data_IF_578044583304
#
_entry.id   IF_578044583304
#
_cell.length_a   1.000
_cell.length_b   1.000
_cell.length_c   1.000
_cell.angle_alpha   90.00
_cell.angle_beta   90.00
_cell.angle_gamma   90.00
#
_symmetry.space_group_name_H-M   'P 1'
#
loop_
_entity.id
_entity.type
_entity.pdbx_description
1 polymer ?
#
# COMPACT_ATOMS: atom_id res chain seq x y z
N UNK A 1 24.57 11.41 26.62
CA UNK A 1 22.66 11.22 26.68
C UNK A 1 22.55 12.57 25.53
N UNK A 2 23.28 12.34 24.77
CA UNK A 2 23.58 13.42 23.23
C UNK A 2 23.25 12.46 22.14
N UNK A 3 22.50 12.87 21.59
CA UNK A 3 22.24 11.91 20.46
C UNK A 3 20.58 11.65 19.40
N UNK A 4 19.75 12.14 19.86
CA UNK A 4 18.55 12.03 18.85
C UNK A 4 18.53 13.69 18.50
N UNK A 5 18.56 14.93 18.76
CA UNK A 5 18.67 16.46 18.46
C UNK A 5 19.40 16.70 17.42
N UNK A 6 20.77 15.56 17.69
CA UNK A 6 21.74 15.96 16.64
C UNK A 6 21.79 15.69 15.36
N UNK A 7 21.26 14.22 15.28
CA UNK A 7 20.93 13.64 13.85
C UNK A 7 19.68 14.40 13.15
N UNK A 8 19.04 14.67 14.30
CA UNK A 8 17.63 15.62 13.47
C UNK A 8 17.69 16.88 12.29
N UNK A 9 19.17 17.17 13.07
CA UNK A 9 19.95 18.50 12.44
C UNK A 9 20.75 18.34 11.01
N UNK A 10 21.10 16.97 10.75
CA UNK A 10 21.38 16.25 9.52
C UNK A 10 20.65 16.20 8.61
N UNK A 11 19.48 15.98 8.25
CA UNK A 11 18.41 15.66 7.55
C UNK A 11 18.33 17.05 6.54
N UNK A 12 18.24 16.71 5.35
CA UNK A 12 17.74 17.89 4.79
C UNK A 12 16.37 18.37 4.93
N UNK A 13 16.57 19.73 4.76
CA UNK A 13 15.44 20.79 4.82
C UNK A 13 13.65 20.51 4.69
N UNK A 14 13.79 19.84 3.45
CA UNK A 14 12.28 19.27 3.35
C UNK A 14 12.15 18.15 3.70
N UNK A 15 12.78 17.42 4.53
CA UNK A 15 12.43 15.89 5.59
C UNK A 15 12.11 16.57 6.69
N UNK A 16 12.55 17.71 7.63
CA UNK A 16 12.60 17.92 8.82
C UNK A 16 10.51 18.52 8.76
N UNK A 17 10.30 19.27 7.46
CA UNK A 17 8.73 19.95 7.36
C UNK A 17 7.52 18.54 7.02
N UNK A 18 8.37 17.32 6.71
CA UNK A 18 7.36 16.11 6.26
C UNK A 18 6.35 15.77 7.30
N UNK A 19 4.94 15.93 6.82
CA UNK A 19 4.00 15.21 7.49
C UNK A 19 4.57 14.27 8.42
N UNK A 20 4.06 13.34 9.80
CA UNK A 20 4.50 12.09 10.22
C UNK A 20 4.27 10.82 9.15
N UNK A 21 2.69 11.18 9.07
CA UNK A 21 2.91 10.11 7.52
C UNK A 21 3.73 9.65 6.63
N UNK A 22 3.83 10.98 5.94
CA UNK A 22 4.63 10.84 4.64
C UNK A 22 6.17 10.59 5.08
N UNK A 23 6.55 11.11 5.71
CA UNK A 23 8.11 10.40 7.32
C UNK A 23 7.77 9.23 7.50
N UNK A 24 7.04 8.46 7.91
CA UNK A 24 5.96 7.14 7.82
C UNK A 24 6.98 6.19 6.46
N UNK A 25 5.99 6.72 5.51
CA UNK A 25 6.23 6.06 4.16
C UNK A 25 7.80 5.80 3.59
N UNK A 26 8.15 7.82 3.56
CA UNK A 26 9.97 7.27 3.49
C UNK A 26 10.96 6.24 4.09
N UNK A 27 10.49 5.85 5.53
CA UNK A 27 11.24 6.00 6.70
C UNK A 27 11.13 3.86 5.56
N UNK A 28 9.61 3.88 5.72
CA UNK A 28 9.61 2.27 5.29
C UNK A 28 10.41 1.92 4.10
N UNK A 29 9.82 2.86 3.31
CA UNK A 29 10.61 2.97 1.85
C UNK A 29 12.00 2.25 2.50
N UNK A 30 13.07 3.45 2.56
CA UNK A 30 14.16 3.24 2.97
C UNK A 30 14.68 1.77 3.57
N UNK A 31 13.62 1.38 4.74
CA UNK A 31 14.26 -0.04 5.39
C UNK A 31 13.61 -0.98 4.65
N UNK A 32 12.91 -1.12 3.84
CA UNK A 32 12.69 -2.30 2.64
C UNK A 32 13.47 -2.29 1.57
N UNK A 33 13.94 -0.93 1.10
CA UNK A 33 15.46 -0.96 0.14
C UNK A 33 16.84 -1.74 0.83
N UNK A 34 16.72 -1.05 1.99
CA UNK A 34 17.61 -1.64 2.95
C UNK A 34 17.36 -3.23 3.28
N UNK A 35 16.18 -4.07 3.33
CA UNK A 35 16.19 -4.84 3.87
C UNK A 35 16.67 -6.10 2.41
N UNK A 36 16.39 -5.30 1.47
CA UNK A 36 16.64 -6.24 0.11
C UNK A 36 17.69 -6.10 -0.43
N UNK A 37 19.01 -5.11 -0.72
CA UNK A 37 19.98 -4.64 -1.31
C UNK A 37 20.81 -5.22 -0.30
N UNK A 38 21.43 -5.06 1.16
CA UNK A 38 22.13 -4.82 1.95
C UNK A 38 22.63 -6.61 1.83
N UNK A 39 23.40 -6.91 1.84
CA UNK A 39 23.83 -8.61 2.01
C UNK A 39 24.03 -8.64 3.44
N UNK A 40 23.20 -9.89 3.83
CA UNK A 40 23.25 -10.47 5.39
C UNK A 40 21.77 -9.97 5.92
N UNK A 41 20.99 -8.74 5.88
CA UNK A 41 19.76 -9.21 5.26
C UNK A 41 18.82 -9.47 4.69
N UNK A 42 19.18 -9.57 3.35
CA UNK A 42 18.39 -10.37 2.28
C UNK A 42 18.24 -11.02 1.99
N UNK A 43 18.76 -11.93 3.21
CA UNK A 43 18.49 -13.24 3.53
C UNK A 43 17.79 -13.85 5.19
N UNK A 44 17.51 -12.56 5.93
CA UNK A 44 16.60 -12.73 6.47
C UNK A 44 14.73 -12.68 6.31
N UNK A 45 14.46 -12.90 7.01
CA UNK A 45 12.64 -12.83 6.78
C UNK A 45 12.14 -11.21 7.03
N UNK A 46 13.63 -10.28 7.59
CA UNK A 46 12.83 -8.53 7.74
C UNK A 46 12.84 -8.47 5.97
N UNK A 47 13.18 -9.18 5.01
CA UNK A 47 13.26 -9.14 3.56
C UNK A 47 11.49 -8.92 2.96
N UNK A 48 11.04 -10.28 3.57
CA UNK A 48 9.70 -11.04 3.27
C UNK A 48 8.80 -9.56 4.10
N UNK A 49 8.69 -9.38 5.17
CA UNK A 49 8.05 -8.31 6.10
C UNK A 49 8.23 -7.00 5.54
N UNK A 50 9.32 -6.78 5.51
CA UNK A 50 8.86 -5.10 4.49
C UNK A 50 8.55 -4.91 3.40
N UNK A 51 9.32 -5.83 2.54
CA UNK A 51 8.80 -6.42 1.18
C UNK A 51 7.30 -6.36 0.90
N UNK A 52 6.16 -7.23 1.62
CA UNK A 52 5.18 -7.74 1.59
C UNK A 52 4.68 -6.62 1.67
N UNK A 53 4.95 -5.52 3.16
CA UNK A 53 4.33 -4.36 3.31
C UNK A 53 3.94 -3.27 2.36
N UNK A 54 5.73 -3.16 1.92
CA UNK A 54 5.61 -2.25 0.88
C UNK A 54 4.78 -2.18 -0.34
N UNK A 55 5.15 -3.85 -1.06
CA UNK A 55 4.42 -3.81 -2.52
C UNK A 55 2.61 -3.66 -1.62
N UNK A 56 1.90 -3.75 -0.64
CA UNK A 56 0.61 -4.00 -0.80
C UNK A 56 0.21 -2.37 -0.11
N UNK A 57 0.76 -1.77 0.17
CA UNK A 57 0.36 -0.25 1.15
C UNK A 57 1.27 0.73 0.27
N UNK A 58 2.16 0.82 0.34
CA UNK A 58 3.68 2.20 0.61
C UNK A 58 2.79 2.68 -0.80
N UNK A 59 3.23 2.01 -2.15
CA UNK A 59 2.88 3.39 -3.34
C UNK A 59 1.66 3.41 -3.51
N UNK A 60 0.64 2.54 -2.77
CA UNK A 60 -0.74 3.16 -3.20
C UNK A 60 -1.04 4.19 -1.60
N UNK A 61 -0.51 3.85 -1.14
CA UNK A 61 -0.69 4.86 0.23
C UNK A 61 -0.48 6.68 -0.15
N UNK A 62 1.21 6.58 -0.94
CA UNK A 62 1.84 7.80 -1.34
C UNK A 62 0.64 8.25 -2.47
N UNK A 63 0.51 7.26 -3.48
CA UNK A 63 -0.30 8.09 -4.36
C UNK A 63 -1.40 8.54 -3.96
N UNK A 64 -2.63 8.11 -3.11
CA UNK A 64 -3.39 8.83 -2.54
C UNK A 64 -3.77 10.17 -1.55
N UNK A 65 -2.38 10.09 -0.56
CA UNK A 65 -1.79 11.03 -0.69
C UNK A 65 -1.38 12.26 -1.62
N UNK A 66 -0.95 11.80 -2.64
CA UNK A 66 -0.36 12.84 -3.61
C UNK A 66 -1.87 13.69 -4.42
N UNK A 67 -2.82 12.73 -4.30
CA UNK A 67 -4.17 13.34 -4.92
C UNK A 67 -5.21 13.77 -4.21
N UNK A 68 -5.48 13.36 -2.50
CA UNK A 68 -6.08 13.70 -2.06
C UNK A 68 -5.13 14.22 -0.66
N UNK A 69 -5.03 15.48 -0.20
CA UNK A 69 -3.74 15.94 0.84
C UNK A 69 -4.40 16.47 2.03
N UNK A 70 -5.68 17.06 1.66
CA UNK A 70 -6.79 17.32 2.64
C UNK A 70 -7.33 16.40 3.59
N UNK A 71 -7.16 17.41 5.13
CA UNK A 71 -8.39 15.81 5.82
C UNK A 71 -9.77 16.31 5.96
N UNK A 72 -10.20 15.17 5.74
CA UNK A 72 -11.87 15.60 6.11
C UNK A 72 -11.93 16.70 7.09
N UNK A 73 -12.59 17.10 6.90
CA UNK A 73 -13.46 18.13 8.31
C UNK A 73 -14.55 17.31 8.53
N UNK A 74 -14.22 16.61 9.60
CA UNK A 74 -15.40 16.04 10.72
C UNK A 74 -15.31 17.40 11.01
N UNK A 75 -16.69 18.12 10.82
CA UNK A 75 -17.49 19.09 11.27
C UNK A 75 -17.81 18.60 12.85
N UNK A 76 -17.09 18.86 13.79
CA UNK A 76 -17.12 18.76 15.10
C UNK A 76 -18.49 19.37 14.85
N UNK A 77 -19.29 17.96 15.47
CA UNK A 77 -20.74 18.53 16.12
C UNK A 77 -20.56 18.97 17.67
N UNK A 78 -19.81 20.11 17.72
CA UNK A 78 -19.51 20.15 18.74
C UNK A 78 -19.44 22.20 18.88
N UNK A 79 -19.07 22.74 17.73
CA UNK A 79 -19.68 24.11 17.38
C UNK A 79 -21.30 24.44 17.93
N UNK A 80 -22.36 23.35 18.04
CA UNK A 80 -23.52 23.82 18.16
C UNK A 80 -23.80 24.29 19.75
N UNK A 81 -22.87 24.32 20.53
CA UNK A 81 -22.92 25.25 21.98
C UNK A 81 -21.95 26.26 21.97
N UNK A 82 -22.11 27.19 21.09
CA UNK A 82 -21.74 28.69 21.24
C UNK A 82 -22.54 29.61 20.70
N UNK A 83 -24.05 29.90 20.39
CA UNK A 83 -24.79 31.22 20.79
C UNK A 83 -26.01 30.06 20.89
N UNK A 84 -26.63 30.21 22.16
CA UNK A 84 -28.04 30.78 22.87
C UNK A 84 -28.09 30.90 24.21
N UNK A 85 -26.94 31.82 24.99
CA UNK A 85 -27.01 32.34 25.93
C UNK A 85 -27.09 34.02 25.59
N UNK A 86 -28.15 34.38 25.06
CA UNK A 86 -29.04 35.47 25.05
C UNK A 86 -30.59 35.82 24.13
N UNK A 87 -31.67 35.35 24.76
CA UNK A 87 -33.02 35.80 24.78
C UNK A 87 -33.83 34.38 24.68
N UNK A 88 -34.48 34.54 25.80
CA UNK A 88 -35.85 34.34 26.32
C UNK A 88 -36.85 34.35 25.51
N UNK A 89 -37.88 33.29 25.63
CA UNK A 89 -39.39 34.00 25.98
C UNK A 89 -39.94 33.29 23.80
N UNK A 90 -39.72 32.45 23.50
CA UNK A 90 -40.70 31.67 22.45
C UNK A 90 -41.40 30.62 22.71
N UNK A 91 -42.13 30.09 23.66
CA UNK A 91 -43.32 29.26 23.62
C UNK A 91 -44.23 30.13 22.68
N UNK A 92 -44.36 29.65 21.70
CA UNK A 92 -45.90 29.80 20.99
C UNK A 92 -45.92 30.53 19.54
N UNK A 93 -44.71 30.34 18.37
CA UNK A 93 -44.98 30.14 17.12
C UNK A 93 -45.64 29.53 16.73
N UNK A 94 -46.84 29.57 15.59
CA UNK A 94 -47.36 29.02 15.42
C UNK A 94 -46.85 28.36 13.94
N UNK A 95 -47.53 27.27 12.97
CA UNK A 95 -46.96 26.72 12.50
C UNK A 95 -47.08 27.84 10.47
N UNK A 96 -46.27 28.19 10.26
CA UNK A 96 -46.37 29.01 8.96
C UNK A 96 -47.88 28.27 8.44
N UNK A 97 -48.44 29.45 7.96
CA UNK A 97 -49.49 29.48 7.29
C UNK A 97 -49.31 29.58 5.69
N UNK A 98 -49.91 28.65 5.04
CA UNK A 98 -49.75 28.97 3.37
C UNK A 98 -50.28 30.25 3.11
N UNK A 99 -49.07 31.04 2.25
CA UNK A 99 -49.34 32.28 1.33
C UNK A 99 -49.03 33.78 2.46
N UNK A 100 -47.88 33.14 3.54
CA UNK A 100 -47.59 34.53 4.57
C UNK A 100 -46.19 34.83 4.02
N UNK A 101 -45.86 36.05 4.66
CA UNK A 101 -44.03 36.38 3.99
C UNK A 101 -43.22 35.42 5.27
N UNK A 102 -44.20 35.00 6.33
CA UNK A 102 -42.84 33.90 7.41
C UNK A 102 -43.02 32.59 6.33
N UNK A 103 -44.25 32.21 5.78
CA UNK A 103 -43.99 30.53 4.55
C UNK A 103 -42.89 31.27 3.68
N UNK A 104 -42.68 32.32 2.86
CA UNK A 104 -41.44 32.58 1.82
C UNK A 104 -40.20 32.76 2.37
N UNK A 105 -39.90 33.13 3.47
CA UNK A 105 -38.89 32.95 4.28
C UNK A 105 -38.02 31.69 4.18
N UNK A 106 -39.07 30.73 4.88
CA UNK A 106 -39.08 29.50 4.99
C UNK A 106 -38.53 28.43 3.33
N UNK A 107 -38.82 28.91 2.60
CA UNK A 107 -38.24 28.38 0.92
C UNK A 107 -37.26 29.21 0.28
N UNK A 108 -36.72 30.19 1.34
CA UNK A 108 -35.83 31.00 0.63
C UNK A 108 -34.59 30.63 0.82
N UNK A 109 -34.58 29.83 2.22
CA UNK A 109 -33.41 29.15 2.94
C UNK A 109 -33.12 27.49 1.70
N UNK A 110 -32.13 27.79 1.03
CA UNK A 110 -31.62 26.95 0.27
C UNK A 110 -31.57 25.56 1.17
N UNK A 111 -31.96 24.47 1.32
CA UNK A 111 -31.91 23.71 1.37
C UNK A 111 -30.29 23.28 1.84
N UNK A 112 -29.77 23.50 3.14
CA UNK A 112 -28.22 23.47 3.35
C UNK A 112 -27.56 22.32 2.71
N UNK A 113 -26.85 22.84 1.49
CA UNK A 113 -26.39 21.89 0.55
C UNK A 113 -25.33 21.27 1.71
N UNK A 114 -25.59 20.45 2.53
CA UNK A 114 -24.36 19.68 3.27
C UNK A 114 -23.40 19.19 2.13
N UNK A 115 -22.38 20.20 1.87
CA UNK A 115 -21.12 19.69 0.69
C UNK A 115 -20.30 19.39 1.71
N UNK A 116 -20.95 17.84 1.49
CA UNK A 116 -19.74 16.86 2.60
C UNK A 116 -18.24 17.48 1.79
N UNK A 117 -17.74 17.70 3.08
CA UNK A 117 -16.46 17.95 2.42
C UNK A 117 -15.41 16.98 1.63
N UNK A 118 -15.02 16.64 0.47
CA UNK A 118 -14.64 15.47 -0.22
C UNK A 118 -13.66 15.41 0.31
N UNK A 119 -13.06 15.15 1.96
CA UNK A 119 -11.54 14.92 2.17
C UNK A 119 -11.95 12.95 2.36
N UNK A 120 -10.69 12.77 1.84
CA UNK A 120 -11.09 10.94 2.43
C UNK A 120 -10.72 10.71 3.90
N UNK A 121 -11.44 10.16 4.64
CA UNK A 121 -11.41 10.11 6.02
C UNK A 121 -9.71 8.77 6.21
N UNK A 122 -9.30 8.74 7.06
CA UNK A 122 -8.20 7.68 7.38
C UNK A 122 -8.04 6.34 7.04
N UNK A 123 -9.18 6.01 7.34
CA UNK A 123 -9.94 4.26 7.35
C UNK A 123 -9.78 4.03 5.96
N UNK A 124 -10.57 5.29 5.58
CA UNK A 124 -10.62 4.64 3.82
C UNK A 124 -9.32 5.39 2.87
N UNK A 125 -8.86 6.12 3.20
CA UNK A 125 -7.25 6.17 2.85
C UNK A 125 -6.58 4.79 3.21
N UNK A 126 -6.91 4.31 4.24
CA UNK A 126 -6.08 3.30 4.32
C UNK A 126 -6.53 1.88 3.78
N UNK A 127 -7.84 1.45 3.60
CA UNK A 127 -8.50 0.86 2.23
C UNK A 127 -8.14 0.64 1.15
N UNK A 128 -8.48 2.17 0.87
CA UNK A 128 -8.19 2.47 -0.73
C UNK A 128 -6.39 2.13 -1.19
N UNK A 129 -5.77 2.53 -0.58
CA UNK A 129 -4.22 2.50 -0.61
C UNK A 129 -4.34 1.07 -0.95
N UNK A 130 -4.58 0.05 0.10
CA UNK A 130 -4.37 -1.55 -0.20
C UNK A 130 -4.48 -1.47 -1.21
N UNK A 131 -6.35 -1.41 -2.16
CA UNK A 131 -6.24 -1.89 -2.70
C UNK A 131 -6.03 -1.15 -4.33
N UNK A 132 -5.35 -0.30 -4.37
CA UNK A 132 -4.56 0.51 -5.47
C UNK A 132 -3.25 0.24 -5.60
N UNK A 133 -2.56 -0.14 -4.39
CA UNK A 133 -1.24 -0.29 -4.54
C UNK A 133 -1.27 -2.16 -5.10
N UNK A 134 -2.50 -3.14 -4.93
CA UNK A 134 -2.42 -4.40 -5.60
C UNK A 134 -2.85 -3.92 -6.90
N UNK A 135 -3.22 -3.07 -7.77
CA UNK A 135 -3.38 -1.98 -9.17
C UNK A 135 -2.05 -1.78 -9.46
N UNK A 136 -1.48 -1.09 -8.81
CA UNK A 136 0.28 -0.26 -9.62
C UNK A 136 1.15 -1.04 -9.66
N UNK A 137 0.90 -1.51 -8.39
CA UNK A 137 2.69 -2.61 -8.54
C UNK A 137 2.30 -3.44 -9.69
N UNK A 138 1.36 -4.51 -9.46
CA UNK A 138 1.60 -5.38 -11.35
C UNK A 138 1.59 -4.65 -12.51
N UNK A 139 1.17 -3.45 -12.85
CA UNK A 139 0.85 -2.51 -13.60
C UNK A 139 2.68 -1.51 -13.94
N UNK A 140 3.22 -1.53 -12.59
CA UNK A 140 4.49 -1.14 -13.10
C UNK A 140 5.28 -2.37 -13.69
N UNK A 141 4.89 -3.47 -12.67
CA UNK A 141 5.91 -4.70 -13.16
C UNK A 141 5.61 -5.27 -14.65
N UNK A 142 4.04 -5.09 -15.58
CA UNK A 142 4.11 -4.91 -16.66
C UNK A 142 5.00 -4.27 -18.02
N UNK A 143 4.68 -2.82 -17.05
CA UNK A 143 5.84 -1.51 -17.83
C UNK A 143 6.83 -2.29 -18.06
N UNK A 144 7.76 -2.48 -16.92
CA UNK A 144 8.77 -3.07 -16.65
C UNK A 144 9.35 -4.27 -17.74
N UNK A 145 8.37 -5.14 -17.73
CA UNK A 145 8.16 -6.29 -18.81
C UNK A 145 8.81 -5.72 -19.85
N UNK A 146 8.58 -4.39 -20.73
CA UNK A 146 9.07 -3.95 -22.07
C UNK A 146 10.09 -2.81 -22.14
N UNK A 147 11.00 -3.30 -21.05
CA UNK A 147 12.22 -2.32 -21.22
C UNK A 147 13.49 -3.63 -21.25
N UNK A 148 14.34 -3.04 -21.18
CA UNK A 148 15.80 -4.09 -21.46
C UNK A 148 16.00 -4.79 -20.43
N UNK A 149 15.48 -4.37 -18.98
CA UNK A 149 15.77 -4.83 -17.55
C UNK A 149 14.30 -5.66 -17.54
N UNK A 150 13.69 -6.32 -17.89
CA UNK A 150 12.45 -6.85 -17.82
C UNK A 150 12.09 -7.16 -16.10
N UNK A 151 11.14 -7.99 -16.06
CA UNK A 151 10.81 -8.29 -14.23
C UNK A 151 11.89 -8.94 -13.41
N UNK A 152 12.94 -8.40 -13.53
CA UNK A 152 13.70 -8.71 -11.87
C UNK A 152 13.83 -7.86 -10.90
N UNK A 153 14.28 -8.51 -10.10
CA UNK A 153 14.05 -7.95 -8.65
C UNK A 153 14.49 -6.44 -8.80
N UNK A 154 15.53 -6.13 -8.78
CA UNK A 154 16.09 -5.24 -9.22
C UNK A 154 15.55 -3.73 -9.30
N UNK A 155 15.47 -3.99 -10.76
CA UNK A 155 14.32 -2.85 -11.50
C UNK A 155 13.15 -2.99 -10.74
N UNK A 156 12.65 -3.65 -10.26
CA UNK A 156 10.99 -4.18 -9.98
C UNK A 156 10.97 -3.01 -8.31
N UNK A 157 11.73 -3.41 -7.54
CA UNK A 157 11.88 -2.16 -6.33
C UNK A 157 12.57 -1.01 -6.73
N UNK A 158 13.27 -0.70 -7.53
CA UNK A 158 13.59 0.80 -7.84
C UNK A 158 12.49 1.49 -8.45
N UNK A 159 12.16 1.27 -9.43
CA UNK A 159 10.49 1.48 -10.20
C UNK A 159 9.83 1.87 -9.29
N UNK A 160 9.41 0.88 -8.17
CA UNK A 160 8.24 1.01 -7.49
C UNK A 160 8.86 2.08 -6.33
N UNK A 161 10.18 2.36 -5.97
CA UNK A 161 10.43 3.52 -4.94
C UNK A 161 10.57 4.21 -5.57
N UNK A 162 11.24 4.80 -6.56
CA UNK A 162 11.21 6.00 -7.34
C UNK A 162 9.62 6.83 -7.36
N UNK A 163 8.60 5.52 -7.39
CA UNK A 163 7.42 6.09 -7.88
C UNK A 163 7.00 6.71 -6.58
N UNK A 164 6.89 5.70 -5.47
CA UNK A 164 6.59 6.11 -4.29
C UNK A 164 6.78 7.44 -4.01
N UNK A 165 8.58 7.38 -3.81
CA UNK A 165 8.93 8.78 -3.50
C UNK A 165 8.63 10.09 -3.97
N UNK A 166 8.38 9.73 -5.72
CA UNK A 166 7.74 10.94 -6.39
C UNK A 166 6.43 11.04 -5.93
N UNK A 167 5.75 10.22 -5.61
CA UNK A 167 4.43 10.46 -5.41
C UNK A 167 4.02 11.07 -3.47
N UNK A 168 5.48 10.80 -2.78
CA UNK A 168 5.41 11.48 -1.30
C UNK A 168 5.64 12.76 -1.30
N UNK A 169 6.76 13.36 -2.59
CA UNK A 169 7.02 14.74 -3.28
C UNK A 169 6.46 15.30 -3.95
N UNK A 170 5.02 14.77 -4.45
CA UNK A 170 4.05 15.31 -4.55
C UNK A 170 2.97 15.58 -4.23
N UNK A 171 2.56 14.73 -2.77
CA UNK A 171 2.10 15.10 -1.68
C UNK A 171 2.28 16.39 -0.72
N UNK A 172 4.19 16.21 -0.89
CA UNK A 172 4.29 16.90 0.09
C UNK A 172 4.42 18.54 -0.09
N UNK A 173 4.37 18.91 -1.48
CA UNK A 173 3.83 19.87 -2.33
C UNK A 173 3.15 20.12 -2.01
N UNK A 174 1.65 19.61 -2.43
CA UNK A 174 0.35 19.83 -2.68
C UNK A 174 0.12 20.35 -1.08
N UNK A 175 0.32 19.29 -0.01
CA UNK A 175 0.04 19.70 1.54
C UNK A 175 1.05 21.19 2.15
N UNK A 176 1.88 21.59 1.88
CA UNK A 176 2.58 22.75 1.92
C UNK A 176 1.96 23.99 1.28
N UNK A 177 1.52 23.81 0.57
CA UNK A 177 0.07 25.01 -0.29
C UNK A 177 -1.02 25.07 0.52
N UNK A 178 -1.62 24.00 1.85
CA UNK A 178 -2.72 24.10 2.55
C UNK A 178 -2.47 25.06 3.69
N UNK A 179 -3.81 25.69 4.12
CA UNK A 179 -3.57 26.15 5.26
C UNK A 179 -3.53 25.02 6.42
N UNK A 180 -3.34 25.28 7.83
CA UNK A 180 -2.64 24.30 8.24
C UNK A 180 -3.73 23.91 9.27
N UNK A 181 -5.12 24.16 8.98
CA UNK A 181 -5.96 23.47 9.56
C UNK A 181 -6.92 22.60 8.77
N UNK A 182 -6.27 22.59 7.57
CA UNK A 182 -7.28 21.57 6.02
C UNK A 182 -5.97 20.66 5.40
N UNK A 183 -4.69 20.66 6.32
CA UNK A 183 -3.77 19.28 6.29
C UNK A 183 -4.25 18.56 7.33
N UNK A 184 -4.14 17.22 6.22
CA UNK A 184 -4.51 16.04 7.37
C UNK A 184 -3.17 15.70 8.11
N UNK A 185 -4.18 15.18 9.32
CA UNK A 185 -2.97 14.78 10.65
C UNK A 185 -3.96 13.69 10.76
N UNK A 186 -2.57 12.74 11.14
CA UNK A 186 -3.53 11.42 11.99
C UNK A 186 -3.64 11.07 13.16
N UNK A 187 -4.43 11.30 13.52
CA UNK A 187 -4.48 11.04 15.08
C UNK A 187 -4.12 10.27 15.47
N UNK A 188 -2.89 9.05 15.70
CA UNK A 188 -2.57 8.13 16.09
C UNK A 188 -2.89 7.93 17.79
N UNK A 189 -3.09 8.71 18.26
CA UNK A 189 -3.51 8.93 19.70
C UNK A 189 -5.01 8.03 20.25
N UNK A 190 -5.74 8.92 19.47
CA UNK A 190 -7.02 8.15 19.20
C UNK A 190 -7.45 7.17 18.84
N UNK A 191 -6.98 6.57 17.10
CA UNK A 191 -6.91 5.30 16.65
C UNK A 191 -6.42 4.08 17.70
N UNK A 192 -5.39 4.42 18.65
CA UNK A 192 -4.73 3.30 19.18
C UNK A 192 -5.67 3.38 20.50
N UNK A 193 -6.15 4.33 21.01
CA UNK A 193 -7.34 4.11 22.21
C UNK A 193 -8.36 3.43 21.66
N UNK A 194 -8.99 3.89 20.49
CA UNK A 194 -10.22 3.28 20.23
C UNK A 194 -10.00 1.67 19.79
N UNK A 195 -8.71 1.09 18.94
CA UNK A 195 -8.55 -0.16 18.85
C UNK A 195 -7.97 -0.43 20.43
N UNK A 196 -7.44 0.05 21.04
CA UNK A 196 -7.37 -0.80 22.45
C UNK A 196 -8.93 -1.04 23.09
N UNK A 197 -9.59 0.02 23.11
CA UNK A 197 -11.00 -0.19 23.45
C UNK A 197 -11.66 -1.33 23.03
N UNK A 198 -12.09 -1.25 21.58
CA UNK A 198 -12.55 -2.49 21.29
C UNK A 198 -12.41 -3.80 20.64
N UNK A 199 -11.10 -4.11 21.41
CA UNK A 199 -9.97 -5.06 21.49
C UNK A 199 -10.04 -6.04 22.96
N UNK A 200 -9.95 -4.54 23.50
CA UNK A 200 -9.86 -5.09 25.33
C UNK A 200 -11.44 -4.52 26.19
N UNK A 201 -12.13 -4.21 25.94
CA UNK A 201 -13.31 -3.77 26.03
C UNK A 201 -14.47 -4.37 25.60
N UNK A 202 -14.78 -5.58 24.77
CA UNK A 202 -16.12 -6.17 24.06
C UNK A 202 -17.11 -5.92 24.70
N UNK A 203 -18.41 -4.80 24.19
CA UNK A 203 -19.14 -4.95 24.73
C UNK A 203 -20.12 -5.96 25.29
N UNK A 204 -19.91 -6.82 24.36
CA UNK A 204 -20.47 -8.53 24.49
C UNK A 204 -19.80 -10.34 24.23
N UNK A 205 -20.00 -10.90 24.67
CA UNK A 205 -19.18 -12.51 24.62
C UNK A 205 -19.30 -12.59 23.39
N UNK A 206 -20.16 -11.81 22.54
CA UNK A 206 -20.02 -12.61 20.88
C UNK A 206 -19.16 -11.69 20.26
N UNK A 207 -19.47 -10.26 20.48
CA UNK A 207 -17.82 -9.38 19.84
C UNK A 207 -16.82 -9.88 20.78
N UNK A 208 -16.33 -10.48 22.10
CA UNK A 208 -15.71 -10.96 22.34
C UNK A 208 -14.39 -12.56 21.67
N UNK A 209 -15.90 -13.33 21.08
CA UNK A 209 -15.52 -14.01 20.56
C UNK A 209 -15.28 -13.84 18.90
N UNK A 210 -15.54 -12.86 17.81
CA UNK A 210 -15.57 -12.47 16.61
C UNK A 210 -13.91 -11.40 16.91
N UNK A 211 -13.92 -10.90 17.88
CA UNK A 211 -12.70 -10.30 18.00
C UNK A 211 -11.22 -11.47 18.12
N UNK A 212 -11.85 -12.13 19.01
CA UNK A 212 -10.61 -13.06 18.93
C UNK A 212 -10.75 -14.28 17.58
N UNK A 213 -11.83 -14.66 16.95
CA UNK A 213 -11.68 -14.94 15.71
C UNK A 213 -11.17 -14.25 14.46
N UNK A 214 -11.09 -13.07 14.57
CA UNK A 214 -10.48 -11.87 13.87
C UNK A 214 -9.15 -12.12 13.87
N UNK A 215 -8.53 -11.93 14.98
CA UNK A 215 -6.86 -11.95 15.46
C UNK A 215 -6.42 -12.92 14.43
N UNK A 216 -7.15 -14.62 15.00
CA UNK A 216 -6.91 -15.70 14.32
C UNK A 216 -6.33 -15.93 13.21
N UNK A 217 -7.92 -15.37 12.55
CA UNK A 217 -7.91 -15.74 10.86
C UNK A 217 -6.75 -14.65 10.21
N UNK A 218 -6.58 -12.88 10.84
CA UNK A 218 -5.36 -11.91 10.92
C UNK A 218 -4.04 -12.58 11.20
N UNK A 219 -3.54 -13.86 12.01
CA UNK A 219 -2.44 -14.23 12.52
C UNK A 219 -2.10 -15.54 11.28
N UNK A 220 -3.41 -16.32 10.84
CA UNK A 220 -3.24 -17.23 10.14
C UNK A 220 -2.93 -16.99 8.67
N UNK A 221 -3.90 -15.74 8.05
CA UNK A 221 -3.64 -15.00 7.07
C UNK A 221 -1.75 -14.67 7.30
N UNK A 222 -1.22 -13.94 7.94
CA UNK A 222 -0.04 -12.84 7.32
C UNK A 222 0.71 -14.29 7.59
N UNK A 223 0.64 -15.61 8.67
CA UNK A 223 1.18 -16.34 8.84
C UNK A 223 1.45 -17.48 7.65
N UNK A 224 0.42 -17.83 7.07
CA UNK A 224 0.44 -18.07 5.37
C UNK A 224 0.81 -17.89 4.46
N UNK A 225 0.87 -16.03 4.35
CA UNK A 225 1.66 -15.86 3.19
C UNK A 225 3.12 -15.58 3.50
N UNK A 226 3.49 -15.03 4.93
CA UNK A 226 4.65 -15.61 5.19
C UNK A 226 5.54 -16.95 5.12
N UNK A 227 4.96 -17.50 5.50
CA UNK A 227 5.76 -18.85 4.72
C UNK A 227 5.74 -19.12 3.84
N UNK A 228 4.62 -18.77 2.78
CA UNK A 228 4.53 -19.11 1.23
C UNK A 228 5.57 -18.57 0.36
N UNK A 229 6.30 -17.20 0.81
CA UNK A 229 7.08 -16.39 0.56
C UNK A 229 8.24 -16.63 1.23
N UNK A 230 8.40 -17.30 2.42
CA UNK A 230 10.18 -17.55 3.02
C UNK A 230 10.45 -18.84 2.55
N UNK A 231 9.49 -19.70 2.59
CA UNK A 231 10.20 -21.33 2.31
C UNK A 231 9.77 -21.58 1.14
N UNK A 232 11.26 -21.55 -0.31
CA UNK A 232 10.87 -21.59 -1.75
C UNK A 232 10.43 -22.83 -1.53
N UNK A 233 9.27 -23.10 -3.02
CA UNK A 233 8.74 -24.33 -3.10
C UNK A 233 9.91 -25.13 -3.75
N UNK A 234 10.14 -26.50 -2.90
CA UNK A 234 11.17 -27.21 -3.43
C UNK A 234 10.40 -26.86 -5.14
N UNK A 235 11.95 -27.20 -6.30
CA UNK A 235 11.76 -27.02 -7.11
C UNK A 235 10.64 -28.58 -7.84
N UNK A 236 10.09 -28.49 -8.70
CA UNK A 236 9.28 -29.63 -9.00
C UNK A 236 10.79 -30.66 -9.48
N UNK A 237 10.05 -32.09 -9.19
CA UNK A 237 10.81 -33.16 -8.87
C UNK A 237 10.62 -33.80 -10.38
N UNK A 238 11.73 -33.76 -11.20
CA UNK A 238 11.69 -34.17 -12.81
C UNK A 238 13.05 -34.88 -13.02
N UNK A 239 12.63 -36.00 -14.02
CA UNK A 239 13.31 -36.10 -15.05
C UNK A 239 13.55 -35.63 -16.27
N UNK A 240 14.89 -35.21 -16.77
CA UNK A 240 14.51 -34.43 -17.99
C UNK A 240 15.04 -35.57 -19.43
N UNK A 241 14.48 -35.39 -20.07
CA UNK A 241 15.03 -35.99 -21.32
C UNK A 241 15.26 -34.93 -22.67
N UNK A 242 16.45 -34.79 -22.94
CA UNK A 242 16.72 -34.25 -24.20
C UNK A 242 17.71 -34.56 -25.23
N UNK A 243 17.38 -34.34 -26.21
CA UNK A 243 17.89 -34.77 -27.51
C UNK A 243 19.19 -33.58 -27.96
N UNK A 244 20.09 -33.84 -28.21
CA UNK A 244 21.28 -32.87 -28.74
C UNK A 244 21.55 -33.30 -30.28
N UNK A 245 22.47 -32.40 -31.10
CA UNK A 245 22.85 -32.62 -31.75
C UNK A 245 24.34 -31.86 -31.80
N UNK A 246 25.35 -32.59 -32.70
CA UNK A 246 26.80 -31.88 -32.66
C UNK A 246 26.87 -30.40 -33.59
N UNK A 247 27.39 -29.12 -33.45
CA UNK A 247 27.48 -28.19 -34.10
C UNK A 247 28.63 -28.52 -34.94
N UNK A 248 28.92 -27.72 -35.78
CA UNK A 248 30.09 -27.71 -36.62
C UNK A 248 31.29 -27.26 -35.59
N UNK A 249 31.45 -26.84 -34.77
CA UNK A 249 31.85 -26.39 -34.01
C UNK A 249 32.54 -27.66 -32.76
N UNK A 250 31.70 -28.71 -32.72
CA UNK A 250 31.80 -30.04 -32.01
C UNK A 250 30.81 -29.85 -30.88
N UNK A 251 30.41 -28.50 -30.65
CA UNK A 251 29.68 -28.25 -29.21
C UNK A 251 28.21 -29.11 -29.58
N UNK A 252 27.68 -29.52 -28.18
CA UNK A 252 26.48 -30.20 -28.44
C UNK A 252 25.08 -29.06 -28.19
N UNK A 253 24.42 -28.81 -28.98
CA UNK A 253 23.43 -27.80 -28.71
C UNK A 253 21.72 -28.65 -28.94
N UNK A 254 20.76 -27.84 -28.24
CA UNK A 254 19.45 -28.32 -28.94
C UNK A 254 18.98 -27.88 -30.29
N UNK A 255 19.60 -27.53 -30.92
CA UNK A 255 19.12 -27.00 -32.27
C UNK A 255 19.53 -27.88 -33.66
N UNK A 256 19.31 -27.10 -34.46
CA UNK A 256 20.05 -27.62 -35.84
C UNK A 256 19.55 -29.14 -36.24
N UNK A 257 18.68 -29.60 -35.75
CA UNK A 257 18.42 -31.17 -36.25
C UNK A 257 18.61 -31.59 -37.50
N UNK A 258 18.71 -32.83 -37.96
CA UNK A 258 18.43 -33.23 -39.65
C UNK A 258 17.10 -32.90 -39.58
N UNK A 259 16.73 -32.69 -40.38
CA UNK A 259 15.14 -32.23 -41.41
C UNK A 259 14.71 -33.35 -42.41
N UNK A 260 16.11 -33.49 -43.00
CA UNK A 260 16.16 -34.15 -44.60
C UNK A 260 17.32 -35.39 -44.09
N UNK A 261 17.15 -36.45 -44.27
CA UNK A 261 17.99 -37.80 -44.38
C UNK A 261 17.70 -38.69 -46.11
N UNK A 262 18.93 -38.74 -46.64
CA UNK A 262 18.77 -39.43 -48.00
C UNK A 262 18.88 -41.08 -47.49
N UNK A 263 18.63 -42.05 -48.56
CA UNK A 263 18.36 -43.33 -47.84
C UNK A 263 19.81 -44.21 -47.91
N UNK A 264 20.29 -44.78 -47.20
CA UNK A 264 21.91 -44.95 -46.77
C UNK A 264 22.99 -43.55 -46.07
N UNK A 265 22.34 -42.76 -45.59
CA UNK A 265 22.89 -41.33 -44.71
C UNK A 265 22.81 -42.06 -43.27
N UNK A 266 23.73 -41.75 -42.48
CA UNK A 266 23.46 -41.73 -40.75
C UNK A 266 24.18 -40.58 -40.19
N UNK A 267 22.76 -40.25 -39.50
CA UNK A 267 23.20 -38.95 -38.49
C UNK A 267 22.93 -39.27 -36.96
N UNK A 268 24.32 -38.82 -36.43
CA UNK A 268 24.07 -38.77 -34.78
C UNK A 268 23.30 -37.90 -34.13
N UNK A 269 22.83 -38.60 -33.44
CA UNK A 269 21.91 -37.02 -32.01
C UNK A 269 22.33 -38.24 -30.96
N UNK A 270 22.58 -37.05 -29.85
CA UNK A 270 23.19 -37.68 -28.35
C UNK A 270 21.68 -37.70 -27.81
N UNK A 271 21.54 -38.22 -27.12
CA UNK A 271 20.47 -38.19 -25.63
C UNK A 271 21.04 -38.31 -24.58
N UNK A 272 20.12 -37.13 -23.94
CA UNK A 272 20.29 -37.19 -21.98
C UNK A 272 19.64 -37.72 -21.55
N UNK A 273 19.77 -38.02 -20.38
CA UNK A 273 18.95 -38.09 -19.35
C UNK A 273 19.59 -37.60 -18.10
N UNK A 274 18.82 -36.55 -17.36
CA UNK A 274 18.91 -35.84 -15.76
C UNK A 274 17.75 -35.96 -15.03
N UNK A 275 18.22 -36.61 -13.93
CA UNK A 275 18.07 -37.06 -12.79
C UNK A 275 17.35 -35.75 -11.75
N UNK A 276 16.69 -35.08 -11.82
CA UNK A 276 16.50 -33.98 -10.65
C UNK A 276 15.81 -34.40 -9.39
N UNK A 277 15.26 -35.66 -9.41
CA UNK A 277 14.55 -36.35 -8.28
C UNK A 277 14.33 -35.78 -7.01
N UNK A 278 16.05 -35.56 -6.85
CA UNK A 278 16.37 -35.85 -4.76
C UNK A 278 17.44 -35.01 -5.25
N UNK A 279 17.05 -33.49 -5.78
CA UNK A 279 18.57 -32.26 -5.75
C UNK A 279 18.30 -31.55 -4.60
#
# INVERSE_FOLDING_TARGET
MSDRRTAWLLLPRPVRRLPADLAAVVVLTLLTVGSVFIPGINETPLRVLFGLGFVLFLPGYAFIAALFPESSREVSADDGQAQTVADSESEGKPNPVPGTDAAETERSQPPGEHLQSQGIDGIERVALSFGLSIAIVPLIGLVLNFTPWGIRLAPVVLSVTVFTLACVSIAARRRHELPAEDQFRVPYRAWIAAGKAELFEPNSRTDAALNIALVLSVLLAVGSVGYAVAVPPQGEQFTEFYLLSESDDGELVADGYPDELAVGEQSQLVVGIGNNEYE
#
